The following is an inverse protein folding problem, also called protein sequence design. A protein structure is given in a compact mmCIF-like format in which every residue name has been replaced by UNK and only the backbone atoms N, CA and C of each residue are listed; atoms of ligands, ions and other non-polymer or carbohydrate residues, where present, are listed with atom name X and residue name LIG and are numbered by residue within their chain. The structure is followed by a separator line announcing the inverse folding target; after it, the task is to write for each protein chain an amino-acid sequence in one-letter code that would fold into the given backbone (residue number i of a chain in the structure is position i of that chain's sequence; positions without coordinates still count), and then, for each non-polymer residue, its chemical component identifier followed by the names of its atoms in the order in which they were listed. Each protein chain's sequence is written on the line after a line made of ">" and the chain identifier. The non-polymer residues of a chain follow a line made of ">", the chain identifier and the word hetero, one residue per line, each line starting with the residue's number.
data_IF_859627468702
#
_entry.id   IF_859627468702
#
_cell.length_a   1.000
_cell.length_b   1.000
_cell.length_c   1.000
_cell.angle_alpha   90.00
_cell.angle_beta   90.00
_cell.angle_gamma   90.00
#
_symmetry.space_group_name_H-M   'P 1'
#
loop_
_entity.id
_entity.type
_entity.pdbx_description
1 polymer ?
#
# COMPACT_ATOMS: atom_id res chain seq x y z
N UNK A 1 4.90 18.14 -21.42
CA UNK A 1 2.96 18.70 -21.79
C UNK A 1 2.54 19.69 -22.17
N UNK A 2 3.76 21.17 -21.49
CA UNK A 2 3.40 22.54 -22.02
C UNK A 2 4.09 22.70 -23.43
N UNK A 3 5.28 22.53 -23.43
CA UNK A 3 6.26 22.65 -24.48
C UNK A 3 6.83 23.92 -23.76
N UNK A 4 6.57 24.05 -22.70
CA UNK A 4 6.96 25.68 -22.29
C UNK A 4 8.48 25.44 -21.36
N UNK A 5 9.76 25.87 -21.75
CA UNK A 5 10.79 25.56 -21.38
C UNK A 5 11.14 25.96 -19.73
N UNK A 6 10.62 26.90 -19.16
CA UNK A 6 10.69 27.57 -18.06
C UNK A 6 10.28 26.14 -17.05
N UNK A 7 9.54 25.25 -16.94
CA UNK A 7 9.28 24.01 -16.29
C UNK A 7 10.59 23.19 -16.24
N UNK A 8 11.16 23.16 -17.52
CA UNK A 8 12.16 22.12 -17.64
C UNK A 8 13.55 22.72 -17.13
N UNK A 9 13.76 23.95 -17.16
CA UNK A 9 14.62 24.96 -16.63
C UNK A 9 14.43 24.89 -14.81
N UNK A 10 13.68 25.19 -14.76
CA UNK A 10 13.11 25.24 -13.04
C UNK A 10 13.45 24.09 -12.33
N UNK A 11 13.04 22.59 -13.32
CA UNK A 11 13.08 21.24 -12.50
C UNK A 11 15.17 20.69 -12.21
N UNK A 12 15.62 21.06 -13.50
CA UNK A 12 16.77 20.93 -13.54
C UNK A 12 17.64 21.53 -12.50
N UNK A 13 17.36 23.04 -12.78
CA UNK A 13 17.60 23.43 -10.93
C UNK A 13 17.16 22.91 -9.98
N UNK A 14 16.16 22.51 -9.39
CA UNK A 14 15.52 21.99 -8.32
C UNK A 14 16.47 20.50 -8.26
N UNK A 15 16.08 19.82 -8.93
CA UNK A 15 17.13 18.74 -9.12
C UNK A 15 18.42 18.66 -9.37
N UNK A 16 19.08 19.66 -9.67
CA UNK A 16 20.70 19.68 -9.76
C UNK A 16 21.38 20.82 -8.89
N UNK A 17 21.05 21.61 -8.88
CA UNK A 17 21.76 23.02 -8.16
C UNK A 17 21.42 23.17 -7.01
N UNK A 18 20.15 22.71 -6.41
CA UNK A 18 19.48 22.76 -4.93
C UNK A 18 19.22 21.20 -5.31
N UNK A 19 20.01 20.59 -5.18
CA UNK A 19 20.16 19.36 -4.66
C UNK A 19 19.08 18.49 -4.04
N UNK A 20 17.60 18.69 -4.87
CA UNK A 20 16.46 18.01 -4.37
C UNK A 20 16.64 16.76 -5.09
N UNK A 21 17.44 16.53 -5.98
CA UNK A 21 17.61 14.88 -6.74
C UNK A 21 18.15 13.53 -5.23
N UNK A 22 18.91 14.42 -4.55
CA UNK A 22 19.49 13.42 -3.65
C UNK A 22 18.62 13.13 -2.89
N UNK A 23 17.45 13.95 -2.17
CA UNK A 23 16.42 13.55 -1.42
C UNK A 23 15.86 11.82 -1.81
N UNK A 24 15.28 12.07 -2.97
CA UNK A 24 15.25 10.85 -3.69
C UNK A 24 16.18 9.40 -3.53
N UNK A 25 17.40 9.77 -3.14
CA UNK A 25 18.25 8.66 -2.96
C UNK A 25 17.70 7.55 -2.34
N UNK A 26 17.26 8.07 -0.69
CA UNK A 26 16.28 7.37 0.04
C UNK A 26 15.69 8.17 1.12
N UNK A 27 14.44 7.60 0.23
CA UNK A 27 13.27 8.80 0.67
C UNK A 27 12.38 7.99 2.01
N UNK A 28 12.49 6.68 1.54
CA UNK A 28 11.75 5.79 2.59
C UNK A 28 12.75 5.92 3.94
N UNK A 29 11.55 6.33 4.80
CA UNK A 29 12.20 6.10 6.24
C UNK A 29 11.76 4.69 7.14
N UNK A 30 12.09 3.74 7.27
CA UNK A 30 11.33 2.42 7.94
C UNK A 30 11.11 2.89 9.32
N UNK A 31 9.63 3.07 9.14
CA UNK A 31 8.42 3.28 10.24
C UNK A 31 7.56 1.79 11.17
N UNK A 32 7.81 1.08 10.09
CA UNK A 32 7.10 -0.67 10.68
C UNK A 32 5.86 -0.35 10.04
N UNK A 33 5.70 0.07 8.90
CA UNK A 33 4.55 0.37 7.89
C UNK A 33 3.60 0.84 8.68
N UNK A 34 3.96 1.99 8.97
CA UNK A 34 2.49 2.88 9.73
C UNK A 34 1.75 3.90 8.89
N UNK A 35 2.96 4.59 8.25
CA UNK A 35 2.60 5.90 7.46
C UNK A 35 2.46 5.40 5.72
N UNK A 36 1.23 4.45 5.52
CA UNK A 36 0.84 4.29 4.60
C UNK A 36 -0.05 5.18 3.43
N UNK A 37 0.20 6.31 3.36
CA UNK A 37 -0.58 7.46 3.32
C UNK A 37 0.45 8.04 2.82
N UNK A 38 1.97 8.51 2.99
CA UNK A 38 2.76 8.85 2.41
C UNK A 38 3.36 7.63 1.86
N UNK A 39 3.73 6.51 1.64
CA UNK A 39 4.03 5.37 0.83
C UNK A 39 2.92 5.96 -0.72
N UNK A 40 1.79 5.29 -0.58
CA UNK A 40 0.99 5.66 -2.01
C UNK A 40 1.18 6.98 -2.55
N UNK A 41 1.50 8.31 -1.67
CA UNK A 41 1.65 9.63 -2.04
C UNK A 41 3.28 9.45 -3.22
N UNK A 42 4.19 9.03 -2.14
CA UNK A 42 5.69 8.55 -2.74
C UNK A 42 5.51 8.14 -4.24
N UNK A 43 4.37 6.52 -4.19
CA UNK A 43 4.52 5.78 -5.31
C UNK A 43 3.97 6.70 -6.44
N UNK A 44 2.91 7.59 -5.89
CA UNK A 44 2.02 8.74 -7.25
C UNK A 44 3.00 9.19 -7.64
N UNK A 45 3.95 10.13 -6.63
CA UNK A 45 5.18 11.08 -7.69
C UNK A 45 6.01 10.33 -8.49
N UNK A 46 6.44 10.01 -7.55
CA UNK A 46 7.73 9.06 -8.59
C UNK A 46 7.17 8.41 -10.01
N UNK A 47 6.09 7.80 -10.07
CA UNK A 47 5.86 7.36 -11.33
C UNK A 47 5.61 8.50 -12.31
N UNK A 48 5.30 9.86 -11.88
CA UNK A 48 5.18 10.99 -12.81
C UNK A 48 6.83 11.38 -12.88
N UNK A 49 7.52 11.49 -12.03
CA UNK A 49 9.04 11.85 -12.33
C UNK A 49 9.43 11.14 -12.95
N UNK A 50 9.55 9.56 -12.88
CA UNK A 50 9.84 8.59 -13.66
C UNK A 50 9.80 8.87 -15.36
N UNK A 51 8.36 9.35 -15.16
CA UNK A 51 7.76 9.71 -16.71
C UNK A 51 7.61 10.49 -17.24
N UNK A 52 8.51 11.69 -16.97
CA UNK A 52 8.51 12.89 -17.27
C UNK A 52 10.54 13.20 -16.95
N UNK A 53 10.85 12.52 -16.94
CA UNK A 53 12.17 12.64 -16.82
C UNK A 53 13.43 12.07 -17.72
N UNK A 54 13.79 12.93 -18.75
CA UNK A 54 14.71 11.59 -19.52
C UNK A 54 16.17 11.86 -19.25
N UNK A 55 16.96 12.81 -18.57
CA UNK A 55 17.85 12.35 -17.86
C UNK A 55 18.50 10.94 -17.34
N UNK A 56 19.08 9.76 -17.70
CA UNK A 56 19.13 8.74 -17.27
C UNK A 56 20.01 8.51 -16.24
N UNK A 57 20.85 9.92 -15.66
CA UNK A 57 21.40 9.54 -13.99
C UNK A 57 20.57 10.51 -13.53
N UNK A 58 19.05 11.04 -13.29
CA UNK A 58 18.28 11.23 -12.71
C UNK A 58 17.37 10.26 -12.33
N UNK A 59 17.02 9.66 -13.67
CA UNK A 59 16.18 8.29 -13.36
C UNK A 59 16.86 6.86 -12.79
N UNK A 60 18.12 6.96 -12.80
CA UNK A 60 18.80 6.18 -11.98
C UNK A 60 19.51 6.50 -10.84
N UNK A 61 18.94 7.74 -10.14
CA UNK A 61 18.96 8.19 -8.63
C UNK A 61 17.09 7.74 -7.82
N UNK A 62 16.86 8.09 -8.91
CA UNK A 62 15.03 7.64 -8.64
C UNK A 62 14.70 6.33 -8.54
N UNK A 63 14.99 5.36 -9.29
CA UNK A 63 15.30 4.22 -9.61
C UNK A 63 15.90 3.13 -7.91
N UNK A 64 16.71 3.63 -7.62
CA UNK A 64 17.32 3.48 -6.05
C UNK A 64 16.93 3.58 -5.19
N UNK A 65 16.37 4.83 -4.93
CA UNK A 65 15.16 5.38 -3.93
C UNK A 65 14.05 4.38 -4.07
N UNK A 66 13.60 4.63 -4.97
CA UNK A 66 12.22 3.91 -5.49
C UNK A 66 12.50 2.32 -4.91
N UNK A 67 13.76 1.52 -5.31
CA UNK A 67 13.95 0.43 -5.17
C UNK A 67 14.01 -0.31 -3.76
N UNK A 68 14.44 0.89 -2.71
CA UNK A 68 14.86 0.64 -0.88
C UNK A 68 13.54 0.63 -0.75
N UNK A 69 12.85 1.94 -1.41
CA UNK A 69 11.22 1.78 -0.90
C UNK A 69 10.30 0.49 -1.41
N UNK A 70 10.33 0.19 -2.49
CA UNK A 70 9.55 -0.71 -2.63
C UNK A 70 9.96 -1.89 -2.04
N UNK A 71 11.36 -1.99 -1.87
CA UNK A 71 12.36 -3.59 -0.98
C UNK A 71 11.19 -3.58 0.14
N UNK A 72 11.54 -2.49 0.88
CA UNK A 72 10.73 -1.89 2.23
C UNK A 72 8.94 -2.73 2.11
N UNK A 73 8.08 -1.98 0.96
CA UNK A 73 6.58 -2.41 1.15
C UNK A 73 6.26 -3.65 0.03
N UNK A 74 7.17 -4.17 -0.38
CA UNK A 74 6.49 -5.29 -1.61
C UNK A 74 6.13 -6.31 -0.34
N UNK A 75 6.36 -6.19 0.92
CA UNK A 75 5.74 -7.27 1.75
C UNK A 75 3.81 -7.18 2.06
N UNK A 76 3.31 -5.64 1.54
CA UNK A 76 1.96 -5.17 1.36
C UNK A 76 1.50 -5.86 0.51
N UNK A 77 1.87 -6.26 -0.30
CA UNK A 77 1.34 -7.17 -1.40
C UNK A 77 0.21 -6.13 -2.04
N UNK A 78 0.86 -4.61 -2.37
CA UNK A 78 0.05 -3.61 -2.86
C UNK A 78 -0.03 -3.80 -4.44
N UNK A 79 -1.11 -4.05 -4.94
CA UNK A 79 -0.63 -4.12 -6.29
C UNK A 79 -0.33 -2.73 -7.31
N UNK A 80 -0.73 -1.58 -6.46
CA UNK A 80 -0.37 -0.26 -7.11
C UNK A 80 1.24 -0.32 -7.23
N UNK A 81 1.14 -0.83 -5.87
CA UNK A 81 3.33 -0.08 -5.54
C UNK A 81 3.98 -1.32 -6.62
N UNK A 82 3.57 -2.58 -6.56
CA UNK A 82 4.17 -3.65 -7.85
C UNK A 82 4.22 -2.83 -8.71
N UNK A 83 3.16 -2.82 -9.51
CA UNK A 83 2.81 -2.22 -10.79
C UNK A 83 3.36 -0.83 -11.19
N UNK A 84 3.37 0.26 -9.98
CA UNK A 84 4.77 1.39 -10.50
C UNK A 84 5.89 0.97 -10.60
N UNK A 85 6.33 0.00 -9.57
CA UNK A 85 7.57 -0.49 -9.63
C UNK A 85 8.43 -1.17 -10.63
N UNK A 86 7.60 -2.08 -11.18
CA UNK A 86 7.66 -2.99 -12.37
C UNK A 86 7.36 -2.08 -14.03
N UNK A 87 6.62 -1.40 -13.84
CA UNK A 87 6.72 -0.40 -15.31
C UNK A 87 7.83 1.00 -15.07
N UNK A 88 8.06 1.61 -13.96
CA UNK A 88 9.34 2.55 -14.35
C UNK A 88 10.33 2.13 -14.16
N UNK A 89 10.84 1.08 -13.66
CA UNK A 89 12.25 0.55 -13.70
C UNK A 89 12.55 -0.52 -14.82
N UNK A 90 11.29 -1.17 -15.26
CA UNK A 90 11.37 -2.07 -16.27
C UNK A 90 12.34 -3.59 -15.70
N UNK A 91 12.11 -4.37 -14.11
CA UNK A 91 12.63 -4.80 -13.99
C UNK A 91 11.74 -5.64 -12.94
N UNK A 92 12.65 -7.00 -12.60
CA UNK A 92 11.30 -7.74 -11.84
C UNK A 92 10.79 -7.62 -10.57
N UNK A 93 9.61 -7.87 -10.65
CA UNK A 93 8.91 -7.29 -9.88
C UNK A 93 7.30 -8.16 -9.60
N UNK A 94 6.99 -8.21 -8.15
CA UNK A 94 6.01 -9.15 -7.50
C UNK A 94 4.20 -9.07 -8.63
N UNK A 95 4.48 -9.63 -9.34
CA UNK A 95 3.62 -9.76 -10.87
C UNK A 95 2.45 -10.45 -10.32
N UNK A 96 2.60 -11.98 -9.78
CA UNK A 96 1.65 -12.54 -9.27
C UNK A 96 1.08 -11.87 -8.24
N UNK A 97 1.58 -11.38 -7.52
CA UNK A 97 0.43 -10.65 -6.09
C UNK A 97 -0.40 -9.51 -6.72
N UNK A 98 0.31 -9.28 -7.76
CA UNK A 98 -0.42 -8.43 -8.14
C UNK A 98 -1.99 -8.87 -8.67
N UNK A 99 -1.82 -9.97 -9.54
CA UNK A 99 -2.90 -10.56 -10.78
C UNK A 99 -3.50 -11.20 -9.25
N UNK A 100 -2.96 -11.74 -7.74
CA UNK A 100 -3.80 -12.26 -6.90
C UNK A 100 -4.82 -10.92 -6.42
N UNK A 101 -4.49 -10.56 -6.50
CA UNK A 101 -4.94 -8.97 -5.38
C UNK A 101 -5.77 -8.57 -6.45
N UNK A 102 -5.63 -8.41 -7.73
CA UNK A 102 -6.96 -8.07 -8.70
C UNK A 102 -7.87 -8.74 -8.96
N UNK A 103 -7.46 -10.25 -8.90
CA UNK A 103 -8.22 -11.44 -9.42
C UNK A 103 -9.42 -11.34 -8.00
N UNK A 104 -8.77 -11.36 -6.24
CA UNK A 104 -9.14 -12.06 -5.63
C UNK A 104 -10.22 -11.01 -4.64
N UNK A 105 -9.88 -9.63 -5.12
CA UNK A 105 -10.59 -8.44 -4.53
C UNK A 105 -12.08 -8.20 -5.00
N UNK A 106 -12.81 -8.18 -3.97
CA UNK A 106 -14.32 -8.22 -4.07
C UNK A 106 -14.74 -7.12 -4.34
N UNK A 107 -15.63 -7.12 -5.63
CA UNK A 107 -15.80 -6.38 -6.84
C UNK A 107 -16.96 -5.27 -6.06
N UNK A 108 -17.77 -5.58 -5.03
CA UNK A 108 -18.89 -5.14 -4.41
C UNK A 108 -18.68 -3.84 -4.03
N UNK A 109 -17.39 -3.79 -3.14
CA UNK A 109 -16.65 -2.43 -2.35
C UNK A 109 -17.24 -2.57 -1.27
N UNK A 110 -18.70 -3.66 -0.67
CA UNK A 110 -18.85 -3.53 0.75
C UNK A 110 -18.07 -3.76 1.90
N UNK A 111 -17.91 -2.66 2.86
CA UNK A 111 -17.10 -3.18 4.02
C UNK A 111 -18.14 -3.98 5.32
N UNK A 112 -18.20 -5.36 4.57
CA UNK A 112 -18.66 -6.20 5.53
C UNK A 112 -17.70 -6.48 6.82
N UNK A 113 -18.86 -6.62 8.18
CA UNK A 113 -18.45 -7.07 9.18
C UNK A 113 -17.12 -8.54 9.42
N UNK A 114 -16.01 -8.21 9.33
CA UNK A 114 -14.78 -9.27 9.39
C UNK A 114 -14.48 -9.67 11.08
N UNK A 115 -14.01 -10.56 11.53
CA UNK A 115 -13.25 -11.11 12.73
C UNK A 115 -12.59 -12.04 12.33
N UNK A 116 -11.60 -11.37 11.43
CA UNK A 116 -10.52 -13.08 11.42
C UNK A 116 -9.60 -13.13 12.67
N UNK A 117 -9.25 -12.10 13.67
CA UNK A 117 -8.30 -11.66 14.86
C UNK A 117 -8.35 -13.14 15.63
N UNK A 118 -9.40 -13.86 15.90
CA UNK A 118 -9.88 -14.86 16.54
C UNK A 118 -8.91 -16.32 16.03
N UNK A 119 -8.31 -16.56 14.81
CA UNK A 119 -7.76 -17.07 14.31
C UNK A 119 -6.35 -17.32 15.29
N UNK A 120 -6.07 -18.76 15.43
CA UNK A 120 -4.61 -19.06 15.88
C UNK A 120 -3.34 -19.21 14.82
N UNK A 121 -3.54 -19.61 13.75
CA UNK A 121 -2.52 -19.38 12.80
C UNK A 121 -2.06 -18.37 12.38
N UNK A 122 -2.45 -16.73 12.86
CA UNK A 122 -2.34 -15.59 12.45
C UNK A 122 -0.82 -15.17 13.18
N UNK A 123 0.41 -14.32 12.46
CA UNK A 123 1.57 -14.28 12.88
C UNK A 123 1.50 -12.73 13.28
N UNK A 124 1.64 -12.01 14.57
CA UNK A 124 1.14 -10.42 14.44
C UNK A 124 2.78 -10.18 15.03
N UNK A 125 2.73 -8.88 14.53
CA UNK A 125 3.46 -8.26 14.39
C UNK A 125 3.12 -6.90 15.91
N UNK A 126 3.99 -7.23 16.94
CA UNK A 126 3.58 -6.42 18.23
C UNK A 126 4.38 -5.26 18.18
N UNK A 127 5.34 -4.91 17.19
CA UNK A 127 6.30 -3.23 17.68
C UNK A 127 4.71 -2.39 17.42
N UNK A 128 4.39 -2.20 17.12
CA UNK A 128 3.55 -1.13 17.06
C UNK A 128 2.79 -0.93 17.86
N UNK A 129 2.30 -1.92 18.77
CA UNK A 129 1.92 -1.11 20.31
C UNK A 129 2.76 -0.82 20.95
N UNK A 130 4.10 -0.83 20.95
CA UNK A 130 5.27 -0.60 21.66
C UNK A 130 4.84 1.07 21.59
N UNK A 131 4.86 1.76 20.50
CA UNK A 131 4.67 3.06 20.62
C UNK A 131 3.16 3.69 20.47
N UNK A 132 2.03 2.75 21.21
CA UNK A 132 0.70 3.20 21.08
C UNK A 132 -0.06 2.69 19.59
N UNK A 133 0.08 2.31 19.05
CA UNK A 133 -0.44 2.09 17.10
C UNK A 133 -0.68 0.21 18.10
N UNK A 134 -2.69 0.25 17.02
CA UNK A 134 -2.84 -1.05 17.34
C UNK A 134 -1.66 -2.27 16.49
N UNK A 135 -1.48 -3.71 17.42
CA UNK A 135 -0.77 -4.69 16.67
C UNK A 135 -1.21 -4.92 15.11
N UNK A 136 -0.13 -5.18 14.24
CA UNK A 136 -0.97 -5.85 13.32
C UNK A 136 -0.61 -7.33 12.81
N UNK A 137 -0.39 -7.32 11.91
CA UNK A 137 0.08 -9.00 10.85
C UNK A 137 1.17 -8.54 10.27
N UNK A 138 2.38 -9.37 10.24
CA UNK A 138 3.64 -9.65 9.50
C UNK A 138 2.96 -9.42 7.92
N UNK A 139 1.79 -10.33 7.40
CA UNK A 139 1.87 -10.35 6.25
C UNK A 139 0.17 -10.17 6.20
N UNK A 140 -0.52 -8.92 4.84
CA UNK A 140 -1.54 -8.97 4.97
C UNK A 140 -2.23 -10.68 4.57
N UNK A 141 -3.37 -10.72 5.08
CA UNK A 141 -4.36 -11.71 4.84
C UNK A 141 -4.72 -11.56 3.26
N UNK A 142 -4.95 -12.73 2.28
CA UNK A 142 -5.39 -12.77 1.11
C UNK A 142 -6.29 -11.68 0.57
N UNK A 143 -6.51 -11.21 -0.41
CA UNK A 143 -7.33 -10.18 -0.77
C UNK A 143 -9.12 -10.15 -0.46
N UNK A 144 -9.72 -11.91 -0.78
CA UNK A 144 -11.04 -12.00 -0.30
C UNK A 144 -11.53 -12.36 1.16
N UNK A 145 -9.86 -12.34 2.15
CA UNK A 145 -10.15 -12.65 3.61
C UNK A 145 -10.26 -10.67 4.53
N UNK A 146 -9.55 -10.29 3.71
CA UNK A 146 -9.32 -8.80 3.73
C UNK A 146 -10.44 -8.10 4.11
N UNK A 147 -10.37 -6.89 4.94
CA UNK A 147 -11.46 -5.65 4.68
C UNK A 147 -11.08 -4.83 3.35
N UNK A 148 -11.72 -4.30 2.61
CA UNK A 148 -11.58 -3.54 1.94
C UNK A 148 -10.79 -2.10 2.27
N UNK A 149 -9.55 -2.22 1.44
CA UNK A 149 -8.99 -1.02 2.11
C UNK A 149 -8.48 -0.43 0.42
N UNK A 150 -8.11 1.07 0.93
CA UNK A 150 -7.48 1.96 -0.76
C UNK A 150 -6.37 1.36 -0.35
N UNK A 151 -5.26 1.96 -1.33
CA UNK A 151 -4.04 1.69 -1.28
C UNK A 151 -3.30 2.40 -0.51
N UNK A 152 -4.04 3.37 0.34
CA UNK A 152 -3.06 4.40 1.25
C UNK A 152 -3.92 4.13 2.69
N UNK A 153 -4.12 2.75 2.88
CA UNK A 153 -4.91 1.93 4.27
C UNK A 153 -3.62 0.57 4.36
N UNK A 154 -4.11 0.59 6.11
CA UNK A 154 -2.86 -0.69 6.41
C UNK A 154 -3.58 -2.30 5.87
N UNK A 155 -2.96 -2.50 4.84
CA UNK A 155 -3.24 -3.79 4.55
C UNK A 155 -3.33 -5.00 5.38
N UNK A 156 -2.45 -4.63 6.94
CA UNK A 156 -2.13 -5.83 8.04
C UNK A 156 -3.06 -5.98 8.80
N UNK A 157 -4.35 -5.00 8.73
CA UNK A 157 -5.06 -4.99 9.75
C UNK A 157 -6.25 -6.32 9.29
N UNK A 158 -6.60 -6.92 10.35
CA UNK A 158 -6.95 -8.47 10.05
C UNK A 158 -9.05 -7.93 10.27
N UNK A 159 -9.07 -7.29 11.25
CA UNK A 159 -10.72 -7.24 11.53
C UNK A 159 -10.93 -6.16 10.69
N UNK A 160 -12.75 -5.86 10.80
CA UNK A 160 -13.56 -4.58 10.15
C UNK A 160 -14.76 -5.13 11.01
N UNK A 161 -15.24 -3.54 11.63
CA UNK A 161 -16.51 -3.78 12.57
C UNK A 161 -16.74 -4.88 13.15
N UNK A 162 -16.09 -5.34 13.98
CA UNK A 162 -16.07 -6.75 14.85
C UNK A 162 -15.61 -6.16 16.37
N UNK A 163 -16.24 -4.95 16.64
CA UNK A 163 -16.02 -5.10 18.34
C UNK A 163 -17.07 -5.34 18.99
N UNK A 164 -18.50 -5.54 18.43
CA UNK A 164 -19.38 -6.06 19.44
C UNK A 164 -19.18 -7.74 19.43
N UNK A 165 -19.05 -8.28 18.33
CA UNK A 165 -18.17 -9.61 18.26
C UNK A 165 -17.31 -9.65 19.10
N UNK A 166 -15.82 -9.75 19.18
CA UNK A 166 -15.55 -9.19 20.16
C UNK A 166 -15.60 -9.07 21.95
N UNK A 167 -16.21 -8.34 21.72
CA UNK A 167 -16.86 -8.21 23.17
C UNK A 167 -17.81 -9.49 23.66
N UNK A 168 -18.32 -9.92 22.76
CA UNK A 168 -19.36 -11.20 23.08
C UNK A 168 -18.19 -12.24 23.08
N UNK A 169 -18.03 -12.84 22.85
CA UNK A 169 -16.52 -13.60 22.50
C UNK A 169 -15.81 -13.73 23.83
N UNK A 170 -14.95 -12.53 23.52
CA UNK A 170 -14.30 -12.33 25.27
C UNK A 170 -14.91 -11.41 26.54
N UNK A 171 -16.17 -11.79 26.81
CA UNK A 171 -16.71 -11.52 27.91
C UNK A 171 -15.61 -11.98 29.03
N UNK A 172 -15.00 -10.45 29.32
CA UNK A 172 -14.31 -11.02 30.60
C UNK A 172 -13.42 -11.97 30.47
N UNK A 173 -12.04 -11.87 29.69
CA UNK A 173 -11.35 -12.33 29.77
C UNK A 173 -10.22 -12.11 31.14
N UNK A 174 -10.15 -12.68 32.05
CA UNK A 174 -9.26 -12.79 33.46
C UNK A 174 -7.67 -12.44 33.37
N UNK A 175 -7.31 -12.52 31.81
CA UNK A 175 -5.71 -12.85 31.26
C UNK A 175 -5.71 -10.87 30.83
N UNK A 176 -5.02 -10.25 31.58
CA UNK A 176 -4.30 -8.58 31.36
C UNK A 176 -3.88 -8.14 29.98
N UNK A 177 -3.75 -9.54 29.18
CA UNK A 177 -2.90 -9.37 27.89
C UNK A 177 -4.13 -9.65 26.79
N UNK A 178 -5.28 -9.81 26.92
CA UNK A 178 -6.19 -10.46 26.40
C UNK A 178 -7.15 -8.95 25.95
N UNK A 179 -6.47 -8.26 24.98
CA UNK A 179 -6.96 -6.87 24.44
C UNK A 179 -7.73 -7.67 23.65
N UNK A 180 -8.88 -7.08 22.88
CA UNK A 180 -9.83 -7.12 22.33
C UNK A 180 -9.05 -6.63 21.12
N UNK A 181 -8.17 -7.43 20.24
CA UNK A 181 -6.91 -6.95 19.25
C UNK A 181 -7.58 -6.12 18.29
N UNK A 182 -7.57 -5.03 18.26
CA UNK A 182 -8.34 -3.52 18.07
C UNK A 182 -9.08 -3.58 17.19
N UNK A 183 -10.54 -3.89 16.64
CA UNK A 183 -11.42 -4.03 16.05
C UNK A 183 -10.77 -2.72 14.70
N UNK A 184 -10.38 -3.21 13.68
CA UNK A 184 -9.92 -2.45 12.28
C UNK A 184 -10.93 -1.18 12.20
N UNK A 185 -10.80 0.06 12.26
CA UNK A 185 -11.18 0.91 12.85
C UNK A 185 -12.40 1.69 11.49
N UNK A 186 -13.49 0.26 10.87
CA UNK A 186 -14.37 0.54 10.34
C UNK A 186 -15.64 0.33 10.81
N UNK A 187 -16.44 0.76 11.68
CA UNK A 187 -17.95 0.79 11.98
C UNK A 187 -18.98 0.87 10.77
N UNK A 188 -18.80 -0.44 9.49
CA UNK A 188 -19.22 -0.06 8.88
C UNK A 188 -20.20 -1.63 8.77
N UNK A 189 -20.25 -2.09 8.86
CA UNK A 189 -20.97 -3.81 9.59
C UNK A 189 -22.15 -3.39 7.79
N UNK A 190 -21.36 -3.72 6.89
CA UNK A 190 -21.67 -3.47 5.55
C UNK A 190 -22.82 -2.24 4.68
N UNK A 191 -22.59 -1.50 5.71
CA UNK A 191 -23.38 -0.29 5.30
C UNK A 191 -22.70 0.79 4.66
N UNK A 192 -21.31 0.77 4.59
CA UNK A 192 -20.54 1.68 3.84
C UNK A 192 -19.79 0.87 2.56
N UNK A 193 -19.86 1.73 1.54
CA UNK A 193 -19.49 1.82 0.57
C UNK A 193 -17.91 2.24 0.18
N UNK A 194 -16.96 1.22 0.12
CA UNK A 194 -15.38 1.72 -0.71
C UNK A 194 -15.46 2.34 -1.67
N UNK A 195 -14.34 3.40 -2.23
CA UNK A 195 -14.45 3.44 -3.84
C UNK A 195 -13.80 2.18 -4.67
N UNK A 196 -14.11 2.32 -5.35
CA UNK A 196 -13.10 1.25 -6.14
C UNK A 196 -11.82 1.43 -6.92
N UNK A 197 -11.03 2.69 -6.08
CA UNK A 197 -9.80 3.23 -6.79
C UNK A 197 -8.90 1.95 -6.46
N UNK A 198 -8.88 0.97 -5.30
CA UNK A 198 -8.26 -0.22 -5.05
C UNK A 198 -8.15 -1.21 -6.34
N UNK A 199 -9.26 -1.19 -6.90
CA UNK A 199 -9.14 -1.84 -7.95
C UNK A 199 -9.03 -1.33 -9.61
N UNK A 200 -9.65 -0.17 -9.45
CA UNK A 200 -9.59 0.90 -10.44
C UNK A 200 -8.48 1.32 -10.91
N UNK A 201 -7.10 1.82 -10.21
CA UNK A 201 -6.39 2.59 -10.18
C UNK A 201 -5.13 1.55 -10.42
N UNK A 202 -4.73 0.09 -9.79
CA UNK A 202 -3.73 -0.56 -9.85
C UNK A 202 -4.35 -1.14 -11.39
N UNK A 203 -5.45 -1.17 -11.83
CA UNK A 203 -6.01 -2.12 -13.07
C UNK A 203 -5.79 -1.15 -14.27
N UNK A 204 -6.04 -0.16 -14.37
CA UNK A 204 -5.68 0.97 -15.49
C UNK A 204 -4.32 1.61 -15.16
N UNK A 205 -3.88 1.30 -13.99
CA UNK A 205 -2.29 1.65 -14.42
C UNK A 205 -1.01 0.58 -15.24
N UNK A 206 -1.41 -0.52 -14.57
CA UNK A 206 -1.22 -1.90 -15.59
C UNK A 206 -1.34 -1.66 -17.03
N UNK A 207 -2.57 -1.59 -17.39
CA UNK A 207 -3.11 -1.67 -18.61
C UNK A 207 -2.50 -0.66 -19.75
N UNK A 208 -2.36 0.60 -19.04
CA UNK A 208 -1.94 1.72 -19.56
C UNK A 208 -0.03 1.91 -20.00
N UNK A 209 0.88 1.03 -18.95
CA UNK A 209 2.18 0.54 -19.19
C UNK A 209 2.51 -0.64 -19.62
N UNK A 210 0.97 -1.48 -20.04
CA UNK A 210 1.10 -2.76 -21.10
C UNK A 210 1.71 -4.00 -20.16
N UNK A 211 1.25 -3.59 -18.75
CA UNK A 211 1.85 -4.76 -17.59
C UNK A 211 0.54 -5.96 -17.62
N UNK A 212 -0.20 -5.70 -18.05
CA UNK A 212 -1.66 -6.57 -18.44
C UNK A 212 -2.33 -6.77 -19.35
N UNK A 213 -2.90 -7.81 -19.89
CA UNK A 213 -3.78 -7.46 -20.80
C UNK A 213 -5.34 -8.74 -20.62
N UNK A 214 -6.24 -7.82 -21.01
CA UNK A 214 -7.46 -9.01 -20.92
C UNK A 214 -7.57 -10.54 -21.99
N UNK A 215 -8.28 -11.48 -21.28
CA UNK A 215 -7.98 -12.67 -21.41
C UNK A 215 -9.01 -12.40 -22.67
N UNK A 216 -8.83 -12.92 -24.08
CA UNK A 216 -9.49 -12.86 -25.45
C UNK A 216 -10.18 -14.01 -25.01
#
# INVERSE_FOLDING_TARGET
>A
ITGDEKYEKLFVELAGKKHFAMNLMQYKIPDGHLLHIDDNHDFLMISLLMKYTDDPNLRSIFAMGLTHHWEDEKVERNAFFNFVYGAVTGEWYNADDCIDELMDMPTDQVMWQLYNSYRKDLKWDMAPADIGMPPQLFEPLPAHERRITSNDSNRFTVDSGAEDVAQEIFKKSDEPTAYTMFPGTGNDKGLVLKTCTNFTHPYWFARYYGLIEDCE
#
